data_IF_606704000703
#
_entry.id   IF_606704000703
#
_cell.length_a   1.000
_cell.length_b   1.000
_cell.length_c   1.000
_cell.angle_alpha   90.00
_cell.angle_beta   90.00
_cell.angle_gamma   90.00
#
_symmetry.space_group_name_H-M   'P 1'
#
loop_
_entity.id
_entity.type
_entity.pdbx_description
1 polymer ?
#
# COMPACT_ATOMS: atom_id res chain seq x y z
N UNK A 1 3.14 7.98 6.80
CA UNK A 1 2.29 9.35 7.21
C UNK A 1 1.30 9.59 7.49
N UNK A 2 0.51 8.88 7.27
CA UNK A 2 -1.20 9.09 7.71
C UNK A 2 -1.01 9.04 9.22
N UNK A 3 -1.14 7.97 9.84
CA UNK A 3 -0.28 7.71 11.69
C UNK A 3 0.02 9.08 11.88
N UNK A 4 0.93 9.77 11.44
CA UNK A 4 2.14 10.70 11.96
C UNK A 4 1.07 12.32 11.82
N UNK A 5 0.37 12.19 10.84
CA UNK A 5 -0.09 13.58 10.19
C UNK A 5 -1.38 13.63 11.67
N UNK A 6 -1.89 12.19 11.85
CA UNK A 6 -2.77 12.37 12.41
C UNK A 6 -2.50 12.50 14.45
N UNK A 7 -1.41 11.98 14.62
CA UNK A 7 -0.38 12.16 15.64
C UNK A 7 -0.06 13.38 16.06
N UNK A 8 -0.25 14.54 15.41
CA UNK A 8 -0.54 15.88 15.39
C UNK A 8 -1.56 16.92 15.74
N UNK A 9 -2.16 15.69 15.81
CA UNK A 9 -3.98 16.16 16.42
C UNK A 9 -3.90 15.65 17.56
N UNK A 10 -3.23 14.65 18.05
CA UNK A 10 -3.14 14.22 19.22
C UNK A 10 -4.02 12.61 19.50
N UNK A 11 -4.03 12.41 18.05
CA UNK A 11 -4.35 11.01 17.80
C UNK A 11 -3.23 10.19 17.76
N UNK A 12 -3.07 9.09 18.24
CA UNK A 12 -1.64 8.12 18.30
C UNK A 12 -2.05 6.72 17.99
N UNK A 13 -3.45 6.72 17.36
CA UNK A 13 -3.61 5.37 17.46
C UNK A 13 -3.46 4.54 16.09
N UNK A 14 -2.31 3.55 16.20
CA UNK A 14 -1.69 3.45 14.83
C UNK A 14 -2.90 2.55 14.21
N UNK A 15 -3.30 2.68 13.18
CA UNK A 15 -4.11 1.98 11.88
C UNK A 15 -3.28 1.87 10.67
N UNK A 16 -2.16 1.49 10.61
CA UNK A 16 -0.87 0.74 9.77
C UNK A 16 -0.70 -0.42 9.94
N UNK A 17 -0.63 -1.43 8.84
CA UNK A 17 0.50 -2.14 9.38
C UNK A 17 1.16 -1.90 7.76
N UNK A 18 2.56 -1.81 8.03
CA UNK A 18 3.20 -1.87 7.06
C UNK A 18 4.05 -2.82 6.67
N UNK A 19 3.86 -2.92 5.31
CA UNK A 19 4.83 -4.25 4.29
C UNK A 19 5.54 -3.85 3.30
N UNK A 20 6.90 -4.07 3.94
CA UNK A 20 7.78 -4.45 2.64
C UNK A 20 7.85 -5.21 1.16
N UNK A 21 7.88 -4.49 0.33
CA UNK A 21 8.37 -5.62 -1.06
C UNK A 21 9.22 -4.91 -1.73
N UNK A 22 9.77 -6.32 -2.19
CA UNK A 22 11.20 -5.96 -3.35
C UNK A 22 10.99 -6.48 -4.41
N UNK A 23 11.32 -6.07 -5.59
CA UNK A 23 11.87 -6.37 -6.48
C UNK A 23 13.61 -6.51 -7.43
N UNK A 24 13.25 -7.29 -8.21
CA UNK A 24 14.43 -7.53 -9.00
C UNK A 24 14.63 -7.10 -10.17
N UNK A 25 15.72 -6.50 -10.52
CA UNK A 25 15.29 -6.54 -11.99
C UNK A 25 16.85 -6.73 -13.34
N UNK A 26 16.37 -7.35 -14.46
CA UNK A 26 17.17 -8.13 -14.89
C UNK A 26 17.35 -7.31 -16.60
N UNK A 27 18.60 -7.77 -17.08
CA UNK A 27 18.34 -7.95 -18.85
C UNK A 27 17.13 -8.39 -19.41
N UNK A 28 16.53 -8.00 -20.30
CA UNK A 28 15.30 -9.13 -20.85
C UNK A 28 15.89 -10.31 -21.77
N UNK A 29 17.54 -10.19 -22.15
CA UNK A 29 18.06 -11.26 -22.63
C UNK A 29 18.20 -12.70 -21.58
N UNK A 30 18.60 -12.16 -20.00
CA UNK A 30 18.56 -13.42 -18.62
C UNK A 30 17.23 -13.84 -18.47
N UNK A 31 16.33 -13.17 -18.24
CA UNK A 31 14.60 -13.14 -18.30
C UNK A 31 13.62 -13.01 -19.31
N UNK A 32 13.89 -13.61 -20.51
CA UNK A 32 13.17 -13.57 -21.94
C UNK A 32 11.22 -13.97 -21.69
N UNK A 33 11.29 -12.91 -21.41
CA UNK A 33 9.41 -13.18 -21.13
C UNK A 33 8.68 -12.20 -22.31
N UNK A 34 7.83 -12.64 -22.85
CA UNK A 34 7.08 -11.96 -23.84
C UNK A 34 5.83 -11.08 -23.08
N UNK A 35 5.35 -11.50 -22.42
CA UNK A 35 3.96 -11.75 -20.90
C UNK A 35 4.44 -11.41 -19.97
N UNK A 36 3.55 -10.89 -19.08
CA UNK A 36 3.45 -10.92 -17.64
C UNK A 36 3.15 -12.59 -17.30
N UNK A 37 3.86 -13.18 -16.67
CA UNK A 37 3.70 -14.58 -15.89
C UNK A 37 3.62 -14.56 -14.59
N UNK A 38 2.65 -14.93 -14.18
CA UNK A 38 2.73 -14.97 -12.87
C UNK A 38 3.00 -16.60 -12.22
N UNK A 39 4.31 -16.39 -10.97
CA UNK A 39 4.51 -17.57 -10.68
C UNK A 39 4.10 -17.99 -9.01
N UNK A 40 3.61 -18.65 -8.78
CA UNK A 40 3.97 -19.57 -7.35
C UNK A 40 4.72 -19.80 -6.63
N UNK A 41 5.22 -19.39 -5.79
CA UNK A 41 6.16 -19.35 -4.71
C UNK A 41 6.13 -20.67 -3.64
N UNK A 42 7.01 -20.79 -3.65
CA UNK A 42 7.27 -22.42 -2.29
C UNK A 42 6.05 -22.07 -1.28
N UNK A 43 6.10 -20.99 -0.47
CA UNK A 43 5.09 -21.14 0.27
C UNK A 43 3.88 -20.13 0.35
N UNK A 44 3.05 -20.65 -1.52
CA UNK A 44 2.29 -20.72 -2.14
C UNK A 44 1.54 -18.50 -1.71
N UNK A 45 2.69 -18.06 -2.26
CA UNK A 45 2.39 -16.81 -2.50
C UNK A 45 2.86 -16.73 -3.89
N UNK A 46 2.39 -15.70 -4.52
CA UNK A 46 2.53 -15.19 -6.00
C UNK A 46 3.27 -14.21 -6.36
N UNK A 47 4.52 -13.88 -7.42
CA UNK A 47 5.21 -13.29 -7.60
C UNK A 47 4.98 -13.39 -9.03
N UNK A 48 5.75 -11.82 -10.01
CA UNK A 48 5.08 -12.02 -11.02
C UNK A 48 6.71 -11.40 -11.68
N UNK A 49 6.84 -12.36 -13.24
CA UNK A 49 7.91 -11.80 -13.86
C UNK A 49 7.22 -10.92 -14.85
N UNK A 50 7.33 -9.69 -15.17
CA UNK A 50 6.67 -8.41 -15.85
C UNK A 50 7.77 -8.04 -16.68
N UNK A 51 7.77 -7.95 -18.06
CA UNK A 51 8.71 -7.16 -19.46
C UNK A 51 8.70 -5.94 -19.64
N UNK A 52 9.81 -5.00 -19.10
CA UNK A 52 9.68 -3.93 -19.46
C UNK A 52 10.65 -3.18 -20.13
N UNK A 53 10.38 -2.82 -21.66
CA UNK A 53 11.56 -2.81 -22.39
C UNK A 53 12.58 -3.59 -22.86
N UNK A 54 13.54 -3.13 -22.41
CA UNK A 54 15.09 -4.16 -22.55
C UNK A 54 15.30 -4.40 -21.02
N UNK A 55 14.06 -4.83 -20.53
CA UNK A 55 14.55 -5.09 -19.32
C UNK A 55 13.05 -6.25 -18.45
N UNK A 56 13.53 -7.35 -17.88
CA UNK A 56 12.69 -7.70 -17.03
C UNK A 56 12.32 -8.03 -15.52
N UNK A 57 11.23 -7.02 -14.96
CA UNK A 57 11.60 -7.09 -13.20
C UNK A 57 10.38 -8.55 -12.28
N UNK A 58 11.23 -9.12 -11.65
CA UNK A 58 10.72 -10.24 -10.69
C UNK A 58 9.54 -9.33 -9.39
N UNK A 59 9.13 -9.83 -9.06
CA UNK A 59 8.66 -9.52 -7.74
C UNK A 59 7.06 -9.58 -7.66
N UNK A 60 6.69 -10.03 -6.12
CA UNK A 60 7.62 -8.97 -5.16
C UNK A 60 7.72 -9.81 -3.75
N UNK A 61 8.08 -9.45 -3.03
CA UNK A 61 8.26 -9.75 -1.56
C UNK A 61 6.81 -9.50 -0.54
N UNK A 62 6.85 -10.08 0.56
CA UNK A 62 5.89 -9.06 1.19
C UNK A 62 5.68 -9.74 2.86
N UNK A 63 6.62 -8.80 3.47
CA UNK A 63 7.18 -8.84 4.76
C UNK A 63 6.80 -7.80 5.34
N UNK A 64 6.50 -8.25 6.74
CA UNK A 64 6.18 -7.07 8.02
C UNK A 64 7.33 -5.93 8.21
N UNK A 65 7.17 -4.45 7.96
CA UNK A 65 8.10 -3.88 8.59
C UNK A 65 7.12 -2.77 9.36
N UNK A 66 7.79 -2.42 10.55
CA UNK A 66 7.35 -1.96 11.61
C UNK A 66 7.82 -0.04 11.25
N UNK A 67 8.95 0.43 10.82
CA UNK A 67 9.74 1.70 10.34
C UNK A 67 9.17 1.98 8.84
N UNK A 68 8.34 3.88 9.42
CA UNK A 68 7.92 4.25 7.80
C UNK A 68 9.00 4.76 7.34
N UNK A 69 10.07 3.81 6.60
CA UNK A 69 11.48 4.36 5.72
C UNK A 69 10.90 5.12 4.26
N UNK A 70 11.49 5.75 3.76
CA UNK A 70 11.47 6.62 2.23
C UNK A 70 12.17 5.11 1.67
N UNK A 71 13.74 4.49 1.75
CA UNK A 71 14.05 3.60 1.07
C UNK A 71 14.45 2.35 2.05
N UNK A 72 13.41 1.64 2.27
CA UNK A 72 13.57 0.20 2.93
C UNK A 72 14.46 -0.43 2.15
N UNK A 73 15.30 -1.26 3.01
CA UNK A 73 16.67 -1.54 2.28
C UNK A 73 16.34 -3.32 1.67
N UNK A 74 16.90 -3.83 0.98
CA UNK A 74 17.18 -4.79 0.18
C UNK A 74 17.60 -5.98 0.94
N UNK A 75 17.57 -7.16 1.64
CA UNK A 75 18.28 -8.25 2.18
C UNK A 75 18.84 -8.88 1.01
N UNK A 76 20.10 -9.68 1.51
CA UNK A 76 20.23 -11.12 0.88
C UNK A 76 19.06 -11.97 0.92
N UNK A 77 18.40 -12.15 2.17
CA UNK A 77 17.06 -13.06 2.22
C UNK A 77 16.17 -12.88 1.32
N UNK A 78 15.69 -11.14 0.44
CA UNK A 78 15.05 -10.77 -0.54
C UNK A 78 15.40 -11.59 -1.85
N UNK A 79 16.39 -11.18 -1.96
CA UNK A 79 16.71 -11.49 -3.38
C UNK A 79 17.08 -13.12 -3.20
N UNK A 80 17.39 -14.47 -2.69
CA UNK A 80 17.36 -15.43 -2.51
C UNK A 80 16.03 -16.26 -3.18
N UNK A 81 15.21 -15.26 -1.81
CA UNK A 81 13.90 -15.80 -1.84
C UNK A 81 13.56 -15.68 -3.54
N UNK A 82 13.29 -14.60 -3.90
CA UNK A 82 12.97 -14.15 -5.67
C UNK A 82 13.64 -15.15 -6.70
N UNK A 83 14.98 -15.05 -6.15
CA UNK A 83 16.18 -15.80 -7.14
C UNK A 83 15.50 -17.33 -7.56
N UNK A 84 15.30 -18.18 -5.97
CA UNK A 84 14.62 -19.64 -5.92
C UNK A 84 13.51 -19.67 -6.51
N UNK A 85 12.59 -19.08 -6.46
CA UNK A 85 11.13 -18.84 -6.47
C UNK A 85 10.87 -19.27 -8.29
N UNK A 86 11.65 -17.72 -8.65
CA UNK A 86 11.69 -17.55 -10.05
C UNK A 86 12.53 -19.30 -10.50
N UNK A 87 13.89 -19.73 -10.56
CA UNK A 87 14.07 -20.77 -10.95
C UNK A 87 13.40 -21.89 -11.11
N UNK A 88 12.71 -22.28 -9.89
CA UNK A 88 11.47 -23.05 -9.69
C UNK A 88 10.59 -23.34 -10.82
N UNK A 89 10.34 -22.45 -11.27
CA UNK A 89 9.22 -22.15 -12.28
C UNK A 89 10.27 -21.90 -13.36
N UNK A 90 10.92 -21.22 -13.85
CA UNK A 90 12.33 -20.91 -15.29
C UNK A 90 13.40 -21.51 -14.96
N UNK A 91 13.87 -23.05 -14.95
CA UNK A 91 14.72 -24.04 -14.40
C UNK A 91 16.02 -23.26 -15.80
N UNK A 92 15.50 -23.06 -16.79
CA UNK A 92 16.31 -22.54 -17.59
C UNK A 92 16.78 -20.90 -17.97
N UNK A 93 16.24 -19.99 -16.98
CA UNK A 93 16.73 -18.89 -16.48
C UNK A 93 17.78 -18.78 -15.86
N UNK A 94 18.79 -18.61 -16.31
CA UNK A 94 20.11 -18.96 -15.26
C UNK A 94 20.10 -17.51 -14.48
N UNK A 95 19.46 -16.99 -13.74
CA UNK A 95 19.62 -16.03 -13.03
C UNK A 95 20.06 -16.09 -11.64
N UNK A 96 21.25 -15.19 -11.27
CA UNK A 96 22.26 -15.01 -10.48
C UNK A 96 22.08 -13.58 -9.72
N UNK A 97 22.53 -13.65 -9.08
CA UNK A 97 22.99 -12.05 -8.13
C UNK A 97 23.27 -11.17 -8.88
N UNK A 98 24.60 -11.61 -9.32
CA UNK A 98 25.63 -10.94 -10.47
C UNK A 98 25.06 -10.70 -11.91
N UNK A 99 23.78 -10.83 -12.22
CA UNK A 99 22.64 -10.66 -13.10
C UNK A 99 21.66 -9.64 -12.80
N UNK A 100 21.72 -9.29 -11.61
CA UNK A 100 20.60 -7.82 -11.40
C UNK A 100 21.14 -6.66 -11.63
N UNK A 101 20.46 -6.08 -12.60
CA UNK A 101 20.99 -4.49 -13.18
C UNK A 101 20.19 -3.84 -11.70
N UNK A 102 19.38 -4.13 -11.61
CA UNK A 102 18.83 -3.09 -10.34
C UNK A 102 17.47 -3.80 -9.56
N UNK A 103 17.77 -2.66 -7.89
CA UNK A 103 16.72 -3.09 -7.35
C UNK A 103 15.85 -2.09 -6.82
N UNK A 104 14.36 -2.49 -6.31
CA UNK A 104 13.85 -1.59 -5.36
C UNK A 104 13.15 -1.89 -4.51
N UNK A 105 12.79 -1.28 -3.85
CA UNK A 105 11.75 -1.78 -2.67
C UNK A 105 10.67 -0.38 -2.37
N UNK A 106 9.81 -0.90 -1.47
CA UNK A 106 8.96 0.14 -0.99
C UNK A 106 8.21 0.01 0.00
N UNK A 107 7.10 0.36 0.76
CA UNK A 107 6.02 0.15 1.72
C UNK A 107 4.75 0.21 1.18
N UNK A 108 4.20 -0.95 1.83
CA UNK A 108 2.64 -0.78 1.88
C UNK A 108 1.93 -0.29 3.30
N UNK A 109 1.23 0.78 2.77
CA UNK A 109 0.40 1.03 4.06
C UNK A 109 -0.99 -0.06 4.12
N UNK A 110 -1.33 -1.43 4.64
CA UNK A 110 -2.01 -1.60 4.90
C UNK A 110 -2.94 -1.21 6.06
N UNK A 111 -4.58 -1.64 6.22
CA UNK A 111 -4.79 -0.65 7.40
C UNK A 111 -5.26 -2.14 8.40
N UNK A 112 -4.63 -1.72 9.24
CA UNK A 112 -4.50 -3.06 10.34
C UNK A 112 -5.43 -2.26 11.77
N UNK A 113 -5.40 -3.22 12.25
CA UNK A 113 -6.28 -3.14 14.14
C UNK A 113 -4.68 -2.79 15.08
N UNK A 114 -3.77 -2.45 14.72
CA UNK A 114 -2.28 -2.50 15.42
C UNK A 114 -2.27 -3.74 15.99
N UNK A 115 -2.71 -4.83 15.74
CA UNK A 115 -2.51 -6.48 16.24
C UNK A 115 -1.19 -6.74 15.63
N UNK A 116 -0.58 -6.29 15.00
CA UNK A 116 0.76 -6.89 14.23
C UNK A 116 0.33 -8.27 13.78
N UNK A 117 -0.74 -8.47 12.89
CA UNK A 117 -1.50 -9.75 11.88
C UNK A 117 -0.19 -9.58 10.59
N UNK A 118 0.17 -11.20 10.30
CA UNK A 118 1.00 -11.28 9.20
C UNK A 118 0.36 -10.20 7.86
N UNK A 119 0.90 -9.49 7.26
CA UNK A 119 0.25 -8.53 5.93
C UNK A 119 -1.28 -9.66 5.22
N UNK A 120 -0.61 -10.79 5.02
CA UNK A 120 -1.54 -11.70 4.44
C UNK A 120 -2.80 -11.85 4.81
N UNK A 121 -3.31 -11.65 6.23
CA UNK A 121 -4.34 -11.56 6.56
C UNK A 121 -5.07 -9.84 6.81
N UNK A 122 -4.63 -8.85 6.47
CA UNK A 122 -4.90 -7.71 6.09
C UNK A 122 -5.78 -7.24 5.34
N UNK A 123 -6.82 -6.65 5.07
CA UNK A 123 -7.43 -6.24 4.13
C UNK A 123 -6.64 -4.51 3.57
N UNK A 124 -6.66 -5.32 1.88
CA UNK A 124 -6.42 -4.16 1.14
C UNK A 124 -7.30 -3.26 0.61
N UNK A 125 -8.75 -3.45 1.06
CA UNK A 125 -9.25 -2.38 1.39
C UNK A 125 -8.66 -1.08 1.82
N UNK A 126 -9.46 0.10 1.33
CA UNK A 126 -9.27 1.93 1.59
C UNK A 126 -10.54 1.77 2.43
N UNK A 127 -9.73 2.61 3.47
CA UNK A 127 -10.65 2.96 4.86
C UNK A 127 -10.39 5.07 5.01
N UNK A 128 -11.60 5.42 5.22
CA UNK A 128 -11.81 6.64 5.09
C UNK A 128 -12.08 6.50 6.61
N UNK A 129 -11.27 7.31 7.54
CA UNK A 129 -12.01 8.34 8.43
C UNK A 129 -11.75 8.99 9.29
N UNK A 130 -12.19 9.96 9.83
CA UNK A 130 -12.67 10.94 10.38
C UNK A 130 -11.93 11.17 11.66
N UNK A 131 -11.13 12.28 12.29
CA UNK A 131 -10.51 12.45 13.33
C UNK A 131 -11.54 13.51 14.12
N UNK A 132 -11.44 13.42 16.03
CA UNK A 132 -12.67 14.33 16.47
C UNK A 132 -12.46 16.08 16.11
N UNK A 133 -10.60 16.07 15.21
CA UNK A 133 -11.03 18.06 15.25
C UNK A 133 -11.31 17.94 13.55
N UNK A 134 -12.01 16.99 12.74
CA UNK A 134 -12.43 17.14 11.50
C UNK A 134 -11.74 16.35 10.26
N UNK A 135 -10.13 16.41 10.56
CA UNK A 135 -9.34 15.68 9.43
C UNK A 135 -9.70 14.54 8.93
N UNK A 136 -10.20 14.76 7.85
CA UNK A 136 -10.49 13.33 6.95
C UNK A 136 -9.52 12.61 6.22
N UNK A 137 -9.17 11.61 7.02
CA UNK A 137 -7.90 10.42 6.67
C UNK A 137 -8.20 9.46 5.40
N UNK A 138 -7.88 8.82 4.73
CA UNK A 138 -7.34 7.61 3.74
C UNK A 138 -6.54 6.88 3.91
N UNK A 139 -6.25 5.41 3.59
CA UNK A 139 -5.34 4.94 4.57
C UNK A 139 -5.10 3.27 3.55
N UNK A 140 -4.60 3.22 3.21
CA UNK A 140 -5.07 1.09 2.32
C UNK A 140 -5.65 1.56 1.18
N UNK A 141 -5.71 0.49 0.48
CA UNK A 141 -6.49 0.59 -0.81
C UNK A 141 -5.21 -0.31 -1.76
N UNK A 142 -5.23 -0.27 -3.03
CA UNK A 142 -4.79 -0.47 -4.45
C UNK A 142 -4.73 0.64 -5.41
N UNK A 143 -3.67 1.36 -5.98
CA UNK A 143 -3.21 2.00 -7.05
C UNK A 143 -4.57 2.01 -8.12
N UNK A 144 -4.32 0.84 -8.53
CA UNK A 144 -5.82 -0.12 -9.87
C UNK A 144 -6.88 1.07 -9.13
N UNK A 145 -7.08 1.13 -8.25
CA UNK A 145 -8.61 1.18 -7.27
C UNK A 145 -8.78 3.32 -6.95
N UNK A 146 -7.67 3.91 -7.19
CA UNK A 146 -7.45 4.89 -7.12
C UNK A 146 -9.14 5.58 -6.79
N UNK A 147 -9.32 5.92 -8.30
CA UNK A 147 -10.24 6.38 -9.21
C UNK A 147 -11.58 6.13 -7.95
N UNK A 148 -11.73 4.98 -7.38
CA UNK A 148 -13.34 4.68 -6.79
C UNK A 148 -12.82 5.31 -5.26
N UNK A 149 -11.78 5.38 -4.88
CA UNK A 149 -11.25 5.66 -3.52
C UNK A 149 -11.17 6.98 -3.12
N UNK A 150 -10.84 7.65 -4.35
CA UNK A 150 -11.04 9.40 -4.81
C UNK A 150 -12.69 9.98 -4.52
N UNK A 151 -13.69 9.23 -4.94
CA UNK A 151 -14.76 9.32 -5.23
C UNK A 151 -15.37 9.02 -3.56
N UNK A 152 -15.47 8.42 -3.09
CA UNK A 152 -15.51 7.84 -1.78
C UNK A 152 -14.95 9.16 -1.01
N UNK A 153 -13.92 9.30 -1.13
CA UNK A 153 -13.34 10.51 -0.07
C UNK A 153 -14.19 11.64 -0.47
N UNK A 154 -14.44 12.49 -1.65
CA UNK A 154 -14.89 13.15 -2.04
C UNK A 154 -16.65 13.62 -1.36
N UNK A 155 -17.14 12.23 -1.49
CA UNK A 155 -18.63 11.51 -1.32
C UNK A 155 -18.42 11.92 0.49
N UNK A 156 -17.70 11.48 1.48
CA UNK A 156 -17.45 11.55 2.86
C UNK A 156 -17.43 12.99 2.86
N UNK A 157 -16.58 13.89 2.37
CA UNK A 157 -16.43 15.19 2.44
C UNK A 157 -17.57 16.50 2.43
N UNK A 158 -18.49 15.84 1.00
CA UNK A 158 -19.59 16.52 0.76
C UNK A 158 -20.61 16.38 1.77
N UNK A 159 -21.03 15.23 1.96
CA UNK A 159 -21.81 14.55 2.95
C UNK A 159 -21.93 15.49 4.18
N UNK A 160 -20.66 15.63 4.76
CA UNK A 160 -19.98 16.78 5.90
C UNK A 160 -20.40 18.20 6.12
N UNK A 161 -19.94 18.54 4.91
CA UNK A 161 -20.40 20.37 4.30
C UNK A 161 -21.79 19.99 4.58
N UNK A 162 -22.36 19.63 4.12
CA UNK A 162 -24.02 19.59 4.24
C UNK A 162 -24.51 19.69 5.41
N UNK A 163 -23.82 18.47 6.81
CA UNK A 163 -24.50 18.69 7.54
C UNK A 163 -23.54 19.47 8.56
N UNK A 164 -22.88 20.34 8.70
CA UNK A 164 -21.92 21.37 8.87
C UNK A 164 -23.03 22.67 8.63
N UNK A 165 -23.03 22.52 7.63
CA UNK A 165 -24.46 23.76 7.01
C UNK A 165 -25.79 23.65 7.73
N UNK A 166 -26.39 22.64 7.80
CA UNK A 166 -27.84 22.65 8.36
C UNK A 166 -27.29 22.81 9.62
N UNK A 167 -26.65 22.63 10.39
CA UNK A 167 -26.42 22.59 11.81
C UNK A 167 -26.34 24.15 12.29
N UNK A 168 -25.41 24.71 11.45
CA UNK A 168 -25.11 26.24 11.36
C UNK A 168 -26.63 26.98 11.20
N UNK A 169 -27.31 26.82 10.23
CA UNK A 169 -28.76 26.64 9.96
C UNK A 169 -30.04 27.02 11.35
N UNK A 170 -29.64 25.32 11.88
CA UNK A 170 -30.53 25.29 12.99
C UNK A 170 -29.80 25.89 13.92
N UNK A 171 -28.60 26.02 14.36
CA UNK A 171 -28.31 27.36 14.92
C UNK A 171 -28.91 28.41 15.20
N UNK A 172 -28.66 29.22 13.96
CA UNK A 172 -29.10 30.76 13.77
C UNK A 172 -30.42 30.80 14.26
N UNK A 173 -31.04 29.52 13.52
CA UNK A 173 -32.77 30.13 14.07
C UNK A 173 -33.30 29.83 15.90
N UNK A 174 -32.08 29.18 16.42
CA UNK A 174 -32.26 29.32 17.71
C UNK A 174 -31.99 30.57 18.05
N UNK A 175 -30.72 31.03 17.30
CA UNK A 175 -30.38 32.38 18.17
C UNK A 175 -31.31 33.46 17.74
N UNK A 176 -31.91 33.46 16.89
CA UNK A 176 -33.21 34.37 16.16
C UNK A 176 -34.12 34.59 17.19
N UNK A 177 -34.38 32.96 17.65
CA UNK A 177 -35.78 32.88 18.58
C UNK A 177 -35.84 33.32 20.24
N UNK A 178 -34.76 33.89 20.66
CA UNK A 178 -34.83 34.56 22.21
C UNK A 178 -34.33 35.86 21.98
N UNK A 179 -35.12 36.06 21.04
CA UNK A 179 -35.79 37.90 21.14
C UNK A 179 -37.07 38.06 20.88
N UNK A 180 -37.84 37.83 21.79
CA UNK A 180 -39.61 38.31 22.10
C UNK A 180 -39.80 38.16 23.33
#
# INVERSE_FOLDING_TARGET
WVDEVCGLEGDHQSRLALSRGVHLVFDHADLPVRNTVVMRTHDSRRIFAVPLGQYTYIGTTDDYHPECEYWPPVTEQDVDYLLSSTRRVMPEANLTADRIVSVWSGIRPLVGDGSGRASKELSRKEEVWTSPSGLLSVGGGKLSAYRAMAERVVEATYYRSLVADRNRLAGSRRASGLCR
#
